data_IF_690004208829
#
_entry.id   IF_690004208829
#
_cell.length_a   1.000
_cell.length_b   1.000
_cell.length_c   1.000
_cell.angle_alpha   90.00
_cell.angle_beta   90.00
_cell.angle_gamma   90.00
#
_symmetry.space_group_name_H-M   'P 1'
#
loop_
_entity.id
_entity.type
_entity.pdbx_description
1 polymer ?
#
# COMPACT_ATOMS: atom_id res chain seq x y z
N UNK A 1 -4.36 8.41 40.68
CA UNK A 1 -4.07 9.28 39.58
C UNK A 1 -3.53 8.24 38.58
N UNK A 2 -3.10 7.84 38.54
CA UNK A 2 -2.34 6.65 37.50
C UNK A 2 -2.97 5.61 36.82
N UNK A 3 -4.65 5.35 38.05
CA UNK A 3 -4.95 4.44 37.02
C UNK A 3 -6.37 4.89 36.10
N UNK A 4 -6.80 6.04 36.55
CA UNK A 4 -7.58 6.78 35.81
C UNK A 4 -6.68 7.34 34.37
N UNK A 5 -5.53 7.78 34.33
CA UNK A 5 -4.94 8.22 33.33
C UNK A 5 -5.33 6.91 32.28
N UNK A 6 -4.87 6.06 32.98
CA UNK A 6 -5.17 4.86 32.33
C UNK A 6 -5.74 4.45 31.51
N UNK A 7 -6.42 4.25 32.17
CA UNK A 7 -8.47 4.03 31.97
C UNK A 7 -8.61 4.73 30.82
N UNK A 8 -8.17 6.93 30.60
CA UNK A 8 -9.02 7.48 30.21
C UNK A 8 -8.07 7.31 28.39
N UNK A 9 -6.71 6.77 28.64
CA UNK A 9 -6.17 6.88 27.23
C UNK A 9 -6.41 5.50 26.49
N UNK A 10 -6.92 4.31 27.35
CA UNK A 10 -7.78 3.14 26.83
C UNK A 10 -8.75 3.50 26.14
N UNK A 11 -9.79 4.16 26.42
CA UNK A 11 -11.02 4.80 26.32
C UNK A 11 -10.89 5.29 24.88
N UNK A 12 -9.67 6.49 24.82
CA UNK A 12 -9.46 6.56 23.56
C UNK A 12 -9.38 6.37 22.56
N UNK A 13 -8.02 5.38 22.95
CA UNK A 13 -7.94 4.45 21.65
C UNK A 13 -9.14 3.45 21.30
N UNK A 14 -10.33 3.26 21.61
CA UNK A 14 -11.46 2.54 21.34
C UNK A 14 -12.32 3.40 20.43
N UNK A 15 -11.83 4.72 20.06
CA UNK A 15 -12.90 6.07 19.32
C UNK A 15 -11.76 5.76 18.05
N UNK A 16 -10.28 5.42 18.43
CA UNK A 16 -9.57 5.62 17.37
C UNK A 16 -9.69 4.50 16.12
N UNK A 17 -10.22 4.50 14.82
CA UNK A 17 -9.56 3.49 14.00
C UNK A 17 -9.31 3.88 13.08
N UNK A 18 -7.98 2.74 12.92
CA UNK A 18 -6.42 2.89 11.97
C UNK A 18 -7.77 2.76 10.72
N UNK A 19 -6.97 3.84 10.19
CA UNK A 19 -7.73 4.21 8.57
C UNK A 19 -6.23 3.07 7.62
N UNK A 20 -7.36 2.82 6.98
CA UNK A 20 -6.52 1.93 5.72
C UNK A 20 -5.73 3.12 4.69
N UNK A 21 -4.42 2.71 4.52
CA UNK A 21 -3.73 3.72 3.74
C UNK A 21 -4.30 3.27 1.65
N UNK A 22 -4.73 4.12 1.61
CA UNK A 22 -5.64 4.32 0.35
C UNK A 22 -4.44 4.17 -0.85
N UNK A 23 -3.66 5.53 -0.75
CA UNK A 23 -2.62 5.45 -1.40
C UNK A 23 -1.20 5.30 -0.66
N UNK A 24 -0.39 4.40 -1.44
CA UNK A 24 1.18 4.04 -1.14
C UNK A 24 1.90 3.96 -2.25
N UNK A 25 3.25 4.66 -1.63
CA UNK A 25 4.26 4.95 -2.39
C UNK A 25 5.27 3.84 -2.51
N UNK A 26 4.92 2.52 -3.72
CA UNK A 26 6.67 2.02 -3.85
C UNK A 26 7.62 2.34 -3.86
N UNK A 27 8.52 1.83 -3.10
CA UNK A 27 10.07 2.57 -3.37
C UNK A 27 10.56 2.14 -5.08
N UNK A 28 11.59 2.89 -5.74
CA UNK A 28 11.67 2.25 -7.00
C UNK A 28 12.78 1.20 -7.30
N UNK A 29 12.08 0.35 -8.04
CA UNK A 29 12.77 -1.01 -8.41
C UNK A 29 13.62 -0.80 -9.54
N UNK A 30 14.67 -1.21 -9.35
CA UNK A 30 15.89 -1.18 -10.79
C UNK A 30 16.87 -2.32 -10.45
N UNK A 31 17.48 -2.69 -11.40
CA UNK A 31 18.06 -4.00 -11.88
C UNK A 31 19.42 -3.46 -11.76
N UNK A 32 20.42 -3.71 -10.97
CA UNK A 32 22.00 -3.47 -10.93
C UNK A 32 22.50 -3.37 -12.55
N UNK A 33 22.92 -2.03 -12.35
CA UNK A 33 23.51 -1.09 -13.95
C UNK A 33 24.36 -2.92 -15.03
N UNK A 34 23.92 -2.74 -16.31
CA UNK A 34 24.40 -3.78 -17.35
C UNK A 34 24.10 -5.29 -16.67
N UNK A 35 22.77 -5.69 -15.98
CA UNK A 35 21.64 -6.61 -15.44
C UNK A 35 20.74 -6.75 -16.53
N UNK A 36 20.78 -7.40 -17.73
CA UNK A 36 19.58 -7.91 -18.59
C UNK A 36 18.86 -9.02 -17.74
N UNK A 37 17.37 -9.31 -18.50
CA UNK A 37 16.81 -9.88 -18.01
C UNK A 37 15.98 -10.86 -16.61
N UNK A 38 16.39 -9.34 -15.75
CA UNK A 38 15.89 -9.67 -14.06
C UNK A 38 14.33 -8.84 -14.47
N UNK A 39 13.90 -10.50 -13.86
CA UNK A 39 12.33 -10.18 -12.90
C UNK A 39 12.09 -9.47 -12.06
N UNK A 40 11.21 -8.74 -11.63
CA UNK A 40 10.80 -8.16 -10.45
C UNK A 40 9.61 -8.37 -9.67
N UNK A 41 8.02 -9.14 -8.84
CA UNK A 41 7.37 -9.31 -8.93
C UNK A 41 6.78 -8.97 -7.92
N UNK A 42 5.78 -8.03 -8.15
CA UNK A 42 5.05 -7.37 -6.96
C UNK A 42 3.95 -7.87 -6.48
N UNK A 43 3.72 -8.81 -5.15
CA UNK A 43 2.42 -9.12 -4.80
C UNK A 43 1.18 -8.08 -4.35
N UNK A 44 0.17 -7.98 -4.23
CA UNK A 44 -0.73 -6.81 -4.17
C UNK A 44 -1.90 -7.77 -3.63
N UNK A 45 -2.46 -7.13 -2.24
CA UNK A 45 -3.58 -7.60 -2.16
C UNK A 45 -4.45 -6.04 -2.02
N UNK A 46 -5.75 -6.81 -1.82
CA UNK A 46 -6.36 -5.33 -2.21
C UNK A 46 -7.58 -5.62 -1.46
N UNK A 47 -8.65 -5.45 -0.86
CA UNK A 47 -10.22 -5.38 -0.47
C UNK A 47 -11.30 -4.72 -1.54
N UNK A 48 -10.77 -4.30 -2.65
CA UNK A 48 -11.52 -3.07 -3.00
C UNK A 48 -12.39 -3.98 -4.27
N UNK A 49 -13.61 -4.15 -4.07
CA UNK A 49 -14.22 -4.47 -5.39
C UNK A 49 -14.41 -4.09 -6.43
N UNK A 50 -14.46 -2.72 -6.67
CA UNK A 50 -13.96 -1.95 -7.83
C UNK A 50 -12.75 -1.72 -8.21
N UNK A 51 -12.23 -2.00 -9.45
CA UNK A 51 -11.46 -2.09 -10.19
C UNK A 51 -10.62 -0.44 -10.07
N UNK A 52 -9.62 -0.65 -9.39
CA UNK A 52 -8.76 0.90 -9.90
C UNK A 52 -7.35 0.79 -10.45
N UNK A 53 -6.85 2.06 -11.06
CA UNK A 53 -5.59 1.83 -11.62
C UNK A 53 -4.12 1.94 -10.78
N UNK A 54 -2.98 1.20 -10.89
CA UNK A 54 -1.51 0.91 -10.14
C UNK A 54 -0.38 1.59 -11.58
N UNK A 55 -0.48 3.22 -11.15
CA UNK A 55 0.64 3.82 -11.98
C UNK A 55 2.03 3.36 -11.66
N UNK A 56 2.83 2.69 -12.81
CA UNK A 56 4.21 2.32 -13.01
C UNK A 56 4.48 3.31 -13.56
N UNK A 57 5.84 4.13 -12.73
CA UNK A 57 6.82 4.97 -13.63
C UNK A 57 7.59 4.59 -13.82
N UNK A 58 8.81 4.70 -14.95
CA UNK A 58 10.09 4.83 -15.32
C UNK A 58 10.63 6.34 -15.46
N UNK A 59 11.77 6.34 -14.72
CA UNK A 59 12.50 8.02 -15.12
C UNK A 59 11.17 9.03 -14.83
N UNK A 60 10.31 9.31 -14.01
CA UNK A 60 9.13 10.07 -14.04
C UNK A 60 8.39 10.00 -14.87
N UNK A 61 8.26 8.73 -16.11
CA UNK A 61 7.53 9.09 -16.61
C UNK A 61 6.49 7.66 -16.82
N UNK A 62 5.62 7.81 -16.80
CA UNK A 62 4.66 7.06 -16.50
C UNK A 62 4.52 5.59 -18.11
N UNK A 63 5.10 4.81 -17.17
CA UNK A 63 5.38 3.35 -18.17
C UNK A 63 3.99 2.62 -18.72
N UNK A 64 3.45 2.06 -17.15
CA UNK A 64 1.82 1.51 -17.41
C UNK A 64 1.41 2.34 -16.05
N UNK A 65 -0.04 1.54 -16.86
CA UNK A 65 -1.65 1.80 -15.26
C UNK A 65 -2.30 0.86 -15.55
N UNK A 66 -1.60 -0.87 -14.76
CA UNK A 66 -2.32 -1.74 -14.67
C UNK A 66 -3.75 -1.50 -13.77
N UNK A 67 -5.16 -2.10 -13.71
CA UNK A 67 -6.56 -2.20 -13.30
C UNK A 67 -5.90 -3.55 -12.31
N UNK A 68 -6.38 -3.02 -10.94
CA UNK A 68 -6.44 -4.34 -9.97
C UNK A 68 -7.33 -4.34 -9.14
N UNK A 69 -8.19 -5.28 -8.59
CA UNK A 69 -9.56 -5.48 -8.17
C UNK A 69 -9.27 -6.58 -7.01
N UNK A 70 -10.06 -7.05 -5.91
CA UNK A 70 -10.30 -7.98 -5.54
C UNK A 70 -10.23 -9.53 -6.36
N UNK A 71 -9.64 -10.61 -6.49
CA UNK A 71 -9.77 -11.61 -6.76
C UNK A 71 -11.19 -12.65 -6.42
N UNK A 72 -12.11 -12.65 -7.21
CA UNK A 72 -13.22 -13.41 -6.40
C UNK A 72 -13.23 -14.90 -5.89
N UNK A 73 -13.28 -15.01 -4.26
CA UNK A 73 -13.10 -16.09 -3.71
C UNK A 73 -14.17 -17.38 -4.28
#
# INVERSE_FOLDING_TARGET
MKKLLLSFCTFLCLLMNAQLDTDHWFAPMAARANTTGLEGYLNLSTDQMTSFPVEIYNNNTLFTAPRLQRLPV
#
